data_IF_880877221225
#
_entry.id   IF_880877221225
#
_cell.length_a   1.000
_cell.length_b   1.000
_cell.length_c   1.000
_cell.angle_alpha   90.00
_cell.angle_beta   90.00
_cell.angle_gamma   90.00
#
_symmetry.space_group_name_H-M   'P 1'
#
loop_
_entity.id
_entity.type
_entity.pdbx_description
1 polymer ?
#
# COMPACT_ATOMS: atom_id res chain seq x y z
N UNK A 1 -19.89 8.18 10.74
CA UNK A 1 -18.86 8.72 10.39
C UNK A 1 -17.97 7.56 10.20
N UNK A 2 -17.38 6.68 8.92
CA UNK A 2 -16.43 5.19 8.78
C UNK A 2 -15.38 5.55 9.73
N UNK A 3 -15.49 4.63 10.83
CA UNK A 3 -14.16 4.75 11.98
C UNK A 3 -12.58 4.48 11.27
N UNK A 4 -12.52 4.08 9.89
CA UNK A 4 -11.39 4.34 9.33
C UNK A 4 -11.05 5.73 8.41
N UNK A 5 -12.13 6.17 8.37
CA UNK A 5 -11.89 7.86 8.13
C UNK A 5 -11.40 8.40 8.99
N UNK A 6 -12.14 8.23 10.39
CA UNK A 6 -11.55 8.92 11.76
C UNK A 6 -9.96 8.60 11.89
N UNK A 7 -9.90 7.37 11.60
CA UNK A 7 -7.67 6.89 12.21
C UNK A 7 -7.07 7.89 10.55
N UNK A 8 -7.87 7.92 9.86
CA UNK A 8 -6.83 8.97 9.08
C UNK A 8 -6.67 10.55 9.20
N UNK A 9 -7.51 11.18 9.71
CA UNK A 9 -7.79 12.47 10.22
C UNK A 9 -6.88 12.42 11.04
N UNK A 10 -6.92 11.25 12.35
CA UNK A 10 -6.22 11.75 13.42
C UNK A 10 -4.56 11.75 13.45
N UNK A 11 -4.19 10.60 12.04
CA UNK A 11 -3.02 9.79 11.42
C UNK A 11 -2.45 11.38 10.98
N UNK A 12 -3.36 12.27 10.21
CA UNK A 12 -2.65 13.29 9.31
C UNK A 12 -2.39 14.48 10.35
N UNK A 13 -3.23 14.30 11.55
CA UNK A 13 -3.38 15.71 12.36
C UNK A 13 -1.98 15.52 13.33
N UNK A 14 -1.70 14.59 13.32
CA UNK A 14 -0.45 14.07 14.32
C UNK A 14 0.77 14.39 13.61
N UNK A 15 0.82 14.79 12.23
CA UNK A 15 1.80 15.42 11.72
C UNK A 15 1.94 16.86 11.42
N UNK A 16 0.95 17.39 11.97
CA UNK A 16 1.01 19.33 12.41
C UNK A 16 0.72 19.46 13.67
N UNK A 17 1.07 18.36 14.87
CA UNK A 17 0.75 18.85 16.03
C UNK A 17 1.87 19.48 16.71
N UNK A 18 1.79 21.09 16.98
CA UNK A 18 2.66 21.71 17.77
C UNK A 18 3.07 21.46 19.33
N UNK A 19 2.61 20.84 20.04
CA UNK A 19 3.20 20.28 20.95
C UNK A 19 3.50 19.16 21.46
N UNK A 20 5.16 19.06 21.71
CA UNK A 20 5.74 17.68 21.98
C UNK A 20 4.82 16.63 22.69
N UNK A 21 4.17 17.07 24.48
CA UNK A 21 3.38 16.24 24.85
C UNK A 21 2.78 15.66 24.12
N UNK A 22 1.37 16.20 24.02
CA UNK A 22 0.85 15.60 22.45
C UNK A 22 0.80 15.22 21.31
N UNK A 23 1.71 15.18 20.50
CA UNK A 23 2.61 14.78 19.72
C UNK A 23 2.58 13.03 20.66
N UNK A 24 3.21 12.98 21.67
CA UNK A 24 3.24 11.46 22.18
C UNK A 24 2.46 11.00 22.04
N UNK A 25 1.49 11.73 23.43
CA UNK A 25 -0.15 10.63 23.21
C UNK A 25 -0.48 10.80 21.95
N UNK A 26 -0.60 11.43 21.17
CA UNK A 26 -1.15 11.00 19.81
C UNK A 26 -0.55 9.78 19.44
N UNK A 27 1.50 9.89 19.15
CA UNK A 27 1.97 8.42 19.12
C UNK A 27 1.32 7.29 19.33
N UNK A 28 1.05 7.34 20.87
CA UNK A 28 0.61 6.22 21.40
C UNK A 28 -0.61 5.44 21.41
N UNK A 29 -1.75 6.94 20.95
CA UNK A 29 -3.33 6.51 20.48
C UNK A 29 -3.10 5.85 19.31
N UNK A 30 -2.50 6.01 18.21
CA UNK A 30 -2.44 5.44 16.84
C UNK A 30 -1.66 4.27 17.31
N UNK A 31 -0.50 3.91 17.52
CA UNK A 31 0.33 3.21 17.60
C UNK A 31 0.66 1.71 18.62
N UNK A 32 0.25 0.60 18.70
CA UNK A 32 0.76 -0.32 19.56
C UNK A 32 2.46 -0.13 19.59
N UNK A 33 2.45 -0.87 21.35
CA UNK A 33 3.73 -0.32 21.49
C UNK A 33 5.12 -0.98 20.90
N UNK A 34 5.07 -2.16 19.74
CA UNK A 34 5.69 -2.60 18.74
C UNK A 34 5.69 -1.92 17.55
N UNK A 35 5.06 -1.16 17.62
CA UNK A 35 4.66 -0.21 16.11
C UNK A 35 5.93 0.10 15.27
N UNK A 36 5.41 0.34 13.77
CA UNK A 36 7.08 1.01 13.12
C UNK A 36 6.40 1.77 12.35
N UNK A 37 7.25 2.55 11.79
CA UNK A 37 6.62 3.91 10.89
C UNK A 37 8.39 3.70 9.70
N UNK A 38 7.64 2.98 8.62
CA UNK A 38 8.50 2.55 7.82
C UNK A 38 8.72 4.00 6.68
N UNK A 39 9.84 4.31 6.47
CA UNK A 39 10.13 4.66 4.92
C UNK A 39 11.46 4.11 4.29
N UNK A 40 11.77 4.56 3.29
CA UNK A 40 12.88 3.96 2.26
C UNK A 40 14.33 3.86 2.90
N UNK A 41 14.01 5.02 4.19
CA UNK A 41 15.76 5.12 4.55
C UNK A 41 15.32 4.88 6.56
N UNK A 42 14.50 5.52 6.85
CA UNK A 42 13.87 5.51 7.96
C UNK A 42 13.08 4.01 8.62
N UNK A 43 12.71 3.29 9.55
CA UNK A 43 12.94 2.20 10.55
C UNK A 43 12.44 2.44 11.87
N UNK A 44 11.54 3.54 11.66
CA UNK A 44 11.49 4.19 13.63
C UNK A 44 10.53 3.07 13.92
N UNK A 45 10.98 1.96 15.03
CA UNK A 45 10.51 1.40 16.05
C UNK A 45 9.93 1.25 17.40
N UNK A 46 8.48 1.08 17.85
CA UNK A 46 8.13 1.67 19.07
C UNK A 46 7.66 3.36 19.32
N UNK A 47 7.08 3.68 20.48
CA UNK A 47 6.28 4.75 20.56
C UNK A 47 7.72 6.19 20.41
N UNK A 48 8.76 5.99 21.21
CA UNK A 48 9.46 6.94 21.78
C UNK A 48 10.24 7.53 20.52
N UNK A 49 10.76 6.06 19.19
CA UNK A 49 11.42 6.75 18.31
C UNK A 49 10.26 6.91 16.99
N UNK A 50 8.94 6.55 16.91
CA UNK A 50 8.19 7.40 16.23
C UNK A 50 7.86 8.34 16.56
N UNK A 51 7.75 8.59 17.83
CA UNK A 51 7.16 10.30 18.41
C UNK A 51 8.75 10.98 17.98
N UNK A 52 9.85 10.77 18.34
CA UNK A 52 10.94 11.40 17.75
C UNK A 52 11.20 11.69 16.12
N UNK A 53 10.85 10.76 15.24
CA UNK A 53 10.51 10.60 14.18
C UNK A 53 9.34 11.96 13.45
N UNK A 54 8.26 12.21 14.07
CA UNK A 54 6.87 12.97 13.82
C UNK A 54 7.52 14.19 14.18
N UNK A 55 8.48 14.46 15.37
CA UNK A 55 9.10 15.59 15.86
C UNK A 55 10.07 16.24 15.40
N UNK A 56 11.15 15.53 14.51
CA UNK A 56 12.04 15.85 13.54
C UNK A 56 11.23 16.26 12.41
N UNK A 57 10.49 15.72 11.79
CA UNK A 57 9.09 16.09 10.84
C UNK A 57 8.44 17.35 11.24
N UNK A 58 7.83 17.30 12.16
CA UNK A 58 7.09 18.74 12.86
C UNK A 58 8.08 19.75 12.37
N UNK A 59 9.60 19.85 13.22
CA UNK A 59 10.17 20.72 13.31
C UNK A 59 10.71 21.13 11.65
N UNK A 60 10.86 20.06 11.15
CA UNK A 60 11.61 20.82 10.27
C UNK A 60 10.96 21.12 8.55
N UNK A 61 9.31 20.90 8.71
CA UNK A 61 8.69 20.86 7.86
C UNK A 61 7.30 21.99 8.34
N UNK A 62 6.80 21.78 9.74
CA UNK A 62 5.61 22.35 9.66
C UNK A 62 6.57 24.02 10.11
N UNK A 63 6.73 23.90 11.75
CA UNK A 63 7.82 24.84 12.42
C UNK A 63 8.83 25.35 11.79
N UNK A 64 9.54 25.00 10.87
CA UNK A 64 10.63 25.58 10.27
C UNK A 64 10.46 26.26 8.67
N UNK A 65 8.97 26.03 7.99
CA UNK A 65 8.88 26.10 6.87
C UNK A 65 7.34 26.73 6.50
N UNK A 66 6.66 26.76 7.76
CA UNK A 66 5.13 27.13 7.62
C UNK A 66 4.31 25.90 6.69
N UNK A 67 4.95 24.10 6.59
CA UNK A 67 4.08 24.14 5.58
C UNK A 67 3.29 22.89 6.83
N UNK A 68 1.94 22.21 5.56
CA UNK A 68 0.61 21.80 6.51
C UNK A 68 0.76 20.30 5.89
N UNK A 69 0.86 19.19 6.53
CA UNK A 69 0.30 17.90 6.21
C UNK A 69 -1.49 17.71 5.61
N UNK A 70 -1.63 17.03 4.53
CA UNK A 70 -2.94 17.50 4.52
C UNK A 70 -3.19 15.52 4.11
N UNK A 71 -4.58 15.22 4.48
CA UNK A 71 -5.31 14.34 3.42
C UNK A 71 -5.16 14.64 2.15
N UNK A 72 -5.10 13.71 1.24
CA UNK A 72 -5.49 13.86 -0.35
C UNK A 72 -6.36 12.78 -1.25
N UNK A 73 -7.63 12.96 -1.55
CA UNK A 73 -8.33 12.35 -2.30
C UNK A 73 -8.82 11.42 -0.79
N UNK A 74 -9.72 10.30 -0.92
CA UNK A 74 -10.69 9.50 0.03
C UNK A 74 -9.83 8.18 0.28
N UNK A 75 -9.74 8.16 1.69
CA UNK A 75 -9.06 6.56 1.93
C UNK A 75 -9.88 5.59 1.55
N UNK A 76 -8.87 4.52 1.46
CA UNK A 76 -9.50 3.12 1.04
C UNK A 76 -9.41 2.23 2.22
N UNK A 77 -10.29 1.23 2.37
CA UNK A 77 -10.22 0.68 3.48
C UNK A 77 -11.01 -0.95 3.76
N UNK A 78 -9.71 -1.91 4.08
CA UNK A 78 -10.81 -3.44 4.26
C UNK A 78 -9.95 -3.95 4.48
N UNK A 79 -10.58 -4.94 5.43
CA UNK A 79 -9.90 -6.01 6.67
C UNK A 79 -9.30 -5.13 7.65
N UNK A 80 -8.01 -5.42 7.89
CA UNK A 80 -6.57 -4.53 8.55
C UNK A 80 -5.63 -3.79 7.64
N UNK A 81 -6.30 -2.88 6.74
CA UNK A 81 -5.38 -2.18 6.38
C UNK A 81 -6.30 -0.83 5.66
N UNK A 82 -5.54 0.40 5.69
CA UNK A 82 -6.12 1.51 5.32
C UNK A 82 -5.20 2.39 4.13
N UNK A 83 -5.72 2.16 3.17
CA UNK A 83 -4.60 2.80 2.63
C UNK A 83 -5.05 4.61 2.46
N UNK A 84 -3.88 5.70 2.46
CA UNK A 84 -4.06 7.20 2.25
C UNK A 84 -3.48 7.71 1.37
N UNK A 85 -3.61 8.60 0.79
CA UNK A 85 -2.98 9.56 0.14
C UNK A 85 -2.42 10.90 0.59
N UNK A 86 -1.45 11.37 1.14
CA UNK A 86 -1.16 12.56 1.77
C UNK A 86 -0.26 13.65 1.02
N UNK A 87 -0.51 14.79 0.89
CA UNK A 87 0.37 16.04 0.83
C UNK A 87 1.18 16.60 1.59
N UNK A 88 1.90 17.56 1.39
CA UNK A 88 2.68 18.37 2.36
C UNK A 88 3.08 19.75 1.52
N UNK A 89 2.76 20.63 2.15
CA UNK A 89 2.94 22.18 1.42
C UNK A 89 2.64 23.65 2.21
N UNK A 90 2.67 24.80 1.53
CA UNK A 90 2.43 25.79 2.04
C UNK A 90 0.88 25.64 2.27
N UNK A 91 0.23 26.31 4.35
CA UNK A 91 -1.41 26.52 4.01
C UNK A 91 -2.00 27.09 3.20
N UNK A 92 -2.97 26.92 2.27
CA UNK A 92 -3.46 27.42 1.17
C UNK A 92 -2.80 27.43 0.02
N UNK A 93 -1.50 26.50 -0.38
CA UNK A 93 -0.74 26.73 -1.32
C UNK A 93 -0.48 25.42 -2.44
N UNK A 94 0.16 25.43 -3.16
CA UNK A 94 -0.07 23.88 -4.19
C UNK A 94 0.86 22.98 -3.14
N UNK A 95 0.71 21.53 -3.11
CA UNK A 95 1.62 20.95 -2.78
C UNK A 95 2.85 20.72 -2.88
N UNK A 96 4.05 20.36 -2.28
CA UNK A 96 5.40 20.34 -2.75
C UNK A 96 6.22 19.14 -2.37
N UNK A 97 5.41 18.34 -1.70
CA UNK A 97 5.60 16.83 -1.55
C UNK A 97 4.01 15.83 -1.57
N UNK A 98 4.38 15.02 -2.11
CA UNK A 98 3.21 13.92 -2.21
C UNK A 98 3.50 12.42 -1.29
N UNK A 99 2.57 11.96 -1.31
CA UNK A 99 2.95 10.24 -0.91
C UNK A 99 1.76 9.06 -0.46
N UNK A 100 1.95 8.11 -0.75
CA UNK A 100 0.57 7.22 -0.49
C UNK A 100 1.73 6.12 0.85
N UNK A 101 0.17 6.38 1.97
CA UNK A 101 0.75 5.55 3.30
C UNK A 101 0.12 4.09 3.12
N UNK A 102 0.30 3.00 3.79
CA UNK A 102 -0.25 1.47 4.39
C UNK A 102 -0.45 1.60 5.48
N UNK A 103 -1.32 1.62 6.24
CA UNK A 103 -1.49 1.75 7.47
C UNK A 103 -2.54 0.28 7.93
N UNK A 104 -1.11 -0.34 8.52
CA UNK A 104 -1.78 -2.02 8.73
C UNK A 104 -1.96 -1.97 10.51
N UNK A 105 -3.04 -2.59 10.84
CA UNK A 105 -3.44 -2.51 11.98
C UNK A 105 -3.57 -3.67 12.53
N UNK A 106 -3.53 -3.62 13.99
CA UNK A 106 -3.55 -5.00 15.00
C UNK A 106 -5.12 -5.19 15.72
N UNK A 107 -5.07 -6.71 16.05
CA UNK A 107 -6.53 -6.85 16.50
C UNK A 107 -6.93 -6.19 17.34
N UNK A 108 -6.66 -4.75 17.78
CA UNK A 108 -6.54 -3.82 19.08
C UNK A 108 -7.17 -2.51 18.17
N UNK A 109 -6.78 -2.43 16.84
CA UNK A 109 -7.01 -1.37 15.84
C UNK A 109 -6.06 -0.32 15.94
N UNK A 110 -5.06 -0.56 16.14
CA UNK A 110 -4.06 0.38 16.61
C UNK A 110 -2.87 0.07 15.14
N UNK A 111 -1.87 0.84 15.12
CA UNK A 111 -0.98 0.44 14.04
C UNK A 111 0.21 -0.41 14.49
N UNK A 112 0.22 -1.32 13.82
CA UNK A 112 1.34 -2.33 13.90
C UNK A 112 2.40 -1.72 12.68
N UNK A 113 2.33 -1.45 12.12
CA UNK A 113 3.03 -0.97 10.57
C UNK A 113 2.55 0.27 10.01
N UNK A 114 2.45 1.22 9.67
CA UNK A 114 2.89 2.48 8.54
C UNK A 114 3.64 2.55 7.49
N UNK A 115 3.60 2.03 6.55
CA UNK A 115 4.31 2.08 4.87
C UNK A 115 4.28 3.51 4.69
N UNK A 116 5.08 4.16 4.49
CA UNK A 116 4.75 5.42 3.74
C UNK A 116 5.91 5.33 2.11
N UNK A 117 5.35 5.98 1.22
CA UNK A 117 6.27 5.75 -0.04
C UNK A 117 5.92 6.87 -0.53
N UNK A 118 6.86 8.31 -0.87
CA UNK A 118 6.65 8.97 -1.65
C UNK A 118 6.47 9.05 -3.24
N UNK A 119 6.30 10.54 -4.15
CA UNK A 119 5.63 10.33 -4.75
C UNK A 119 6.92 11.56 -5.39
N UNK A 120 6.99 11.18 -6.77
CA UNK A 120 7.34 10.25 -7.40
C UNK A 120 8.05 9.06 -7.10
N UNK A 121 7.53 7.78 -7.25
CA UNK A 121 8.39 7.05 -6.91
C UNK A 121 10.34 6.84 -7.60
N UNK A 122 11.28 6.85 -6.61
CA UNK A 122 12.42 6.45 -7.76
C UNK A 122 12.47 5.36 -8.50
N UNK A 123 12.82 5.07 -9.63
CA UNK A 123 13.47 3.69 -10.34
C UNK A 123 13.65 2.46 -9.70
N UNK A 124 12.74 1.69 -10.08
CA UNK A 124 12.61 0.27 -8.97
C UNK A 124 14.25 -0.34 -9.16
N UNK A 125 14.53 -1.17 -8.24
CA UNK A 125 15.76 -2.03 -8.31
C UNK A 125 15.04 -3.32 -9.06
N UNK A 126 16.62 -3.55 -9.91
CA UNK A 126 15.62 -4.89 -10.97
C UNK A 126 15.07 -5.98 -10.24
N UNK A 127 15.18 -6.67 -9.18
CA UNK A 127 15.00 -7.76 -8.63
C UNK A 127 13.42 -7.15 -8.28
N UNK A 128 13.12 -5.72 -7.92
CA UNK A 128 11.60 -5.30 -7.44
C UNK A 128 10.87 -5.79 -8.99
N UNK A 129 11.60 -5.42 -10.23
CA UNK A 129 10.69 -5.24 -11.77
C UNK A 129 10.22 -6.98 -12.09
N UNK A 130 11.60 -7.70 -11.63
CA UNK A 130 11.69 -9.27 -11.68
C UNK A 130 9.98 -9.57 -11.47
N UNK A 131 10.11 -9.69 -10.11
CA UNK A 131 9.06 -9.89 -9.31
C UNK A 131 7.70 -9.91 -9.49
N UNK A 132 7.53 -8.05 -9.96
CA UNK A 132 6.10 -7.60 -10.10
C UNK A 132 6.05 -8.13 -11.86
N UNK A 133 6.88 -8.36 -12.69
CA UNK A 133 6.43 -9.41 -14.08
C UNK A 133 5.89 -10.16 -13.65
N UNK A 134 6.83 -11.60 -12.73
CA UNK A 134 6.32 -12.82 -11.98
C UNK A 134 4.67 -12.58 -11.62
N UNK A 135 4.80 -11.33 -10.95
CA UNK A 135 3.06 -11.43 -9.81
C UNK A 135 2.05 -11.37 -11.31
N UNK A 136 2.16 -10.38 -11.74
CA UNK A 136 1.71 -9.60 -13.06
C UNK A 136 1.22 -10.96 -14.37
N UNK A 137 1.83 -12.27 -14.20
CA UNK A 137 2.41 -13.04 -15.11
C UNK A 137 0.65 -14.00 -14.58
N UNK A 138 1.03 -14.31 -13.59
CA UNK A 138 0.22 -15.14 -12.51
C UNK A 138 -1.42 -14.80 -12.87
N UNK A 139 -1.84 -13.61 -13.16
CA UNK A 139 -3.26 -13.08 -13.35
C UNK A 139 -3.24 -13.22 -15.08
N UNK A 140 -2.63 -13.58 -15.54
CA UNK A 140 -2.45 -13.57 -17.00
C UNK A 140 -2.41 -14.85 -18.19
N UNK A 141 -1.88 -16.13 -17.10
CA UNK A 141 -1.72 -17.03 -17.33
C UNK A 141 -2.46 -17.90 -17.97
N UNK A 142 -2.81 -18.65 -19.05
CA UNK A 142 -3.91 -19.80 -19.55
C UNK A 142 -3.76 -20.58 -19.00
N UNK A 143 -2.43 -21.39 -18.89
CA UNK A 143 -2.83 -22.52 -18.36
C UNK A 143 -2.64 -23.62 -17.05
N UNK A 144 -3.74 -23.71 -16.67
CA UNK A 144 -4.16 -23.83 -15.49
C UNK A 144 -2.70 -24.71 -14.40
N UNK A 145 -2.05 -25.58 -15.07
CA UNK A 145 -1.01 -26.23 -14.43
C UNK A 145 0.10 -24.90 -14.25
N UNK A 146 0.70 -24.32 -15.37
CA UNK A 146 1.66 -23.63 -14.91
C UNK A 146 0.93 -22.30 -14.20
N UNK A 147 0.03 -21.78 -14.11
CA UNK A 147 -0.82 -20.78 -13.09
C UNK A 147 -1.07 -20.80 -11.95
N UNK A 148 -0.79 -23.16 -11.60
CA UNK A 148 -0.53 -23.07 -10.23
C UNK A 148 1.09 -23.50 -9.89
N UNK A 149 1.59 -23.50 -10.28
CA UNK A 149 3.54 -23.57 -10.14
C UNK A 149 3.62 -22.32 -10.07
N UNK A 150 2.96 -20.98 -10.98
CA UNK A 150 3.42 -19.73 -10.86
C UNK A 150 2.79 -19.10 -9.60
N UNK A 151 1.77 -19.50 -8.81
CA UNK A 151 1.52 -19.48 -7.32
C UNK A 151 2.35 -20.32 -6.51
N UNK A 152 2.72 -21.17 -6.65
CA UNK A 152 3.17 -21.69 -5.29
C UNK A 152 4.61 -21.83 -5.68
N UNK A 153 5.24 -21.23 -6.54
CA UNK A 153 6.73 -20.29 -6.69
C UNK A 153 6.97 -18.51 -5.91
N UNK A 154 5.53 -17.94 -6.41
CA UNK A 154 5.59 -16.57 -5.81
C UNK A 154 4.99 -15.95 -4.52
N UNK A 155 4.15 -17.06 -3.95
CA UNK A 155 3.27 -16.82 -2.52
C UNK A 155 4.11 -18.03 -1.82
N UNK A 156 4.24 -17.69 -0.63
CA UNK A 156 4.78 -18.52 0.62
C UNK A 156 3.79 -19.34 0.97
N UNK A 157 3.59 -20.81 1.37
CA UNK A 157 2.69 -21.77 1.83
C UNK A 157 1.66 -21.09 2.28
N UNK A 158 1.48 -19.89 3.33
CA UNK A 158 0.56 -19.32 4.51
C UNK A 158 0.23 -18.35 3.66
N UNK A 159 1.19 -17.72 2.50
CA UNK A 159 0.70 -16.69 1.92
C UNK A 159 -0.69 -16.32 1.45
N UNK A 160 -0.90 -14.88 1.56
CA UNK A 160 -2.43 -14.45 1.34
C UNK A 160 -2.74 -13.60 0.30
N UNK A 161 -3.51 -13.67 -0.60
CA UNK A 161 -4.22 -12.64 -1.52
C UNK A 161 -5.53 -11.91 -0.77
N UNK A 162 -5.55 -11.15 -0.91
CA UNK A 162 -7.00 -9.89 -0.21
C UNK A 162 -7.17 -8.57 -0.64
N UNK A 163 -8.31 -8.78 -1.30
CA UNK A 163 -8.89 -7.80 -2.14
C UNK A 163 -10.52 -7.16 -1.26
N UNK A 164 -10.75 -6.05 -1.49
CA UNK A 164 -11.91 -5.46 -0.78
C UNK A 164 -13.29 -6.67 -0.27
N UNK A 165 -13.46 -7.41 -0.79
CA UNK A 165 -14.33 -8.49 -0.60
C UNK A 165 -14.03 -10.22 -0.22
N UNK A 166 -12.50 -10.17 0.07
CA UNK A 166 -12.11 -11.53 0.54
C UNK A 166 -10.93 -11.15 1.02
N UNK A 167 -10.15 -12.59 1.49
CA UNK A 167 -8.87 -12.85 1.77
C UNK A 167 -8.74 -14.44 1.26
N UNK A 168 -7.56 -14.97 0.17
CA UNK A 168 -7.36 -16.23 -0.03
C UNK A 168 -6.38 -16.18 0.63
N UNK A 169 -6.52 -17.69 1.25
CA UNK A 169 -4.84 -17.94 2.73
C UNK A 169 -4.97 -19.23 1.53
N UNK A 170 -3.16 -19.40 1.60
CA UNK A 170 -2.76 -20.42 0.89
C UNK A 170 -2.58 -20.68 -1.15
N UNK A 171 -1.98 -21.11 -1.31
CA UNK A 171 -1.95 -21.75 -2.56
C UNK A 171 -2.99 -21.92 -3.23
N UNK A 172 -3.93 -22.93 -2.51
CA UNK A 172 -5.12 -23.72 -3.27
C UNK A 172 -6.02 -22.48 -3.78
N UNK A 173 -6.26 -21.55 -2.65
CA UNK A 173 -7.34 -20.41 -2.90
C UNK A 173 -6.75 -19.54 -3.53
N UNK A 174 -5.66 -19.02 -3.26
CA UNK A 174 -5.28 -17.91 -4.50
C UNK A 174 -4.95 -18.44 -6.01
N UNK A 175 -4.66 -19.77 -6.11
CA UNK A 175 -5.03 -20.10 -7.18
C UNK A 175 -6.22 -20.68 -7.98
N UNK A 176 -7.18 -20.81 -6.78
CA UNK A 176 -8.49 -20.70 -7.07
C UNK A 176 -9.24 -19.08 -7.56
N UNK A 177 -9.05 -18.38 -7.20
CA UNK A 177 -8.78 -16.60 -7.33
C UNK A 177 -8.49 -16.33 -8.46
N UNK A 178 -7.41 -16.56 -8.68
CA UNK A 178 -6.34 -16.39 -10.01
C UNK A 178 -7.21 -17.27 -11.30
N UNK A 179 -7.75 -18.08 -10.98
CA UNK A 179 -8.37 -19.23 -12.25
C UNK A 179 -10.03 -18.21 -12.35
N UNK A 180 -10.44 -17.61 -11.21
CA UNK A 180 -11.84 -17.13 -11.31
C UNK A 180 -11.50 -15.64 -12.22
N UNK A 181 -10.70 -15.06 -12.01
CA UNK A 181 -10.28 -13.97 -12.81
C UNK A 181 -10.02 -14.50 -14.21
N UNK A 182 -9.30 -14.83 -14.22
CA UNK A 182 -8.77 -15.47 -15.43
C UNK A 182 -9.42 -15.74 -16.52
N UNK A 183 -10.84 -16.72 -15.98
CA UNK A 183 -11.86 -16.84 -16.64
C UNK A 183 -12.99 -15.79 -17.08
N UNK A 184 -12.98 -14.66 -15.97
CA UNK A 184 -13.61 -13.94 -16.10
C UNK A 184 -13.05 -12.65 -17.35
N UNK A 185 -11.65 -12.66 -17.14
CA UNK A 185 -11.22 -11.09 -18.17
C UNK A 185 -10.07 -11.77 -18.90
N UNK A 186 -9.56 -13.20 -18.90
CA UNK A 186 -8.38 -13.46 -19.62
C UNK A 186 -8.94 -14.02 -20.55
N UNK A 187 -9.82 -15.32 -20.49
CA UNK A 187 -10.50 -15.79 -21.38
C UNK A 187 -11.34 -15.18 -22.42
N UNK A 188 -11.44 -13.60 -22.28
CA UNK A 188 -11.94 -12.67 -23.38
C UNK A 188 -10.58 -11.57 -23.76
N UNK A 189 -9.63 -11.93 -23.79
CA UNK A 189 -8.54 -11.19 -24.21
C UNK A 189 -7.95 -10.27 -23.06
N UNK A 190 -8.53 -10.33 -21.81
CA UNK A 190 -8.46 -9.07 -21.20
C UNK A 190 -6.94 -9.11 -20.68
N UNK A 191 -6.08 -8.48 -20.34
CA UNK A 191 -5.14 -8.43 -19.86
C UNK A 191 -4.36 -7.49 -18.66
N UNK A 192 -3.80 -8.36 -17.14
CA UNK A 192 -3.80 -6.96 -16.26
C UNK A 192 -2.30 -6.35 -16.67
N UNK A 193 -1.84 -5.46 -16.24
CA UNK A 193 -0.33 -4.74 -16.40
C UNK A 193 -0.18 -4.13 -15.89
N UNK A 194 1.46 -4.11 -15.22
CA UNK A 194 2.34 -2.98 -14.18
C UNK A 194 1.62 -1.26 -14.91
N UNK A 195 1.33 -0.48 -14.19
CA UNK A 195 0.83 1.01 -14.60
C UNK A 195 2.57 1.48 -14.65
N UNK A 196 3.24 0.88 -14.11
CA UNK A 196 4.74 2.25 -14.78
C UNK A 196 4.98 2.50 -13.12
N UNK A 197 4.48 2.00 -12.06
CA UNK A 197 4.45 2.24 -10.87
C UNK A 197 4.75 1.72 -9.55
N UNK A 198 5.91 1.36 -9.24
CA UNK A 198 7.00 0.65 -8.56
C UNK A 198 7.27 0.87 -7.41
N UNK A 199 7.38 0.91 -6.65
CA UNK A 199 8.45 1.28 -5.34
C UNK A 199 8.06 0.23 -3.88
N UNK A 200 9.52 0.29 -3.45
CA UNK A 200 9.83 -0.88 -2.29
C UNK A 200 11.41 -0.75 -1.29
N UNK A 201 10.55 -0.96 0.00
CA UNK A 201 11.80 -0.83 0.70
C UNK A 201 10.77 -1.55 2.28
N UNK A 202 12.03 -2.19 2.99
CA UNK A 202 12.34 -2.82 4.42
C UNK A 202 10.41 -4.20 4.21
N UNK A 203 11.06 -5.11 2.86
CA UNK A 203 10.27 -6.21 2.56
C UNK A 203 8.61 -5.84 2.14
N UNK A 204 8.25 -4.31 1.80
CA UNK A 204 7.12 -3.43 1.22
C UNK A 204 7.47 -3.65 -0.19
N UNK A 205 6.57 -3.95 -0.84
CA UNK A 205 6.44 -3.49 -2.28
C UNK A 205 5.56 -3.29 -2.99
N UNK A 206 4.93 -1.90 -3.33
CA UNK A 206 3.90 -1.00 -3.84
C UNK A 206 3.83 -1.39 -5.57
N UNK A 207 2.84 -1.65 -6.10
CA UNK A 207 2.69 -1.61 -7.81
C UNK A 207 1.47 -1.04 -7.77
N UNK A 208 0.89 -0.19 -9.05
CA UNK A 208 -0.18 0.20 -9.88
C UNK A 208 -0.53 -0.70 -10.94
N UNK A 209 -1.94 -1.13 -11.01
CA UNK A 209 -2.22 -2.07 -12.18
C UNK A 209 -2.91 -1.83 -12.80
N UNK A 210 -3.42 -1.58 -14.08
CA UNK A 210 -4.04 -1.91 -14.74
C UNK A 210 -4.98 -3.19 -15.33
N UNK A 211 -5.96 -3.21 -16.20
CA UNK A 211 -6.86 -4.29 -16.68
C UNK A 211 -7.03 -3.07 -17.58
N UNK A 212 -6.57 -4.09 -18.98
CA UNK A 212 -6.77 -3.53 -19.74
C UNK A 212 -7.43 -4.44 -21.08
N UNK A 213 -8.39 -3.78 -21.96
CA UNK A 213 -8.66 -4.76 -22.93
C UNK A 213 -8.10 -5.56 -23.87
N UNK A 214 -9.11 -6.48 -25.04
CA UNK A 214 -7.77 -7.35 -25.40
C UNK A 214 -7.09 -6.64 -26.96
N UNK A 215 -6.85 -5.24 -26.97
CA UNK A 215 -6.28 -4.56 -28.20
C UNK A 215 -5.67 -3.51 -26.78
N UNK A 216 -5.79 -3.97 -25.95
CA UNK A 216 -4.64 -2.95 -24.72
C UNK A 216 -5.22 -1.66 -24.61
N UNK A 217 -6.05 -0.98 -25.35
CA UNK A 217 -6.23 0.42 -25.59
C UNK A 217 -7.40 1.22 -24.67
N UNK A 218 -8.36 0.04 -24.15
CA UNK A 218 -8.60 0.71 -22.97
C UNK A 218 -8.55 0.06 -21.63
N UNK A 219 -8.38 0.77 -20.52
CA UNK A 219 -8.24 0.93 -19.24
C UNK A 219 -9.60 0.48 -18.85
N UNK A 220 -10.00 -0.64 -18.23
CA UNK A 220 -11.56 -1.37 -17.90
C UNK A 220 -11.61 -1.05 -16.46
N UNK A 221 -10.41 -1.55 -15.94
CA UNK A 221 -9.91 -1.02 -14.28
C UNK A 221 -8.30 -0.78 -13.88
N UNK A 222 -8.31 -0.58 -12.58
CA UNK A 222 -6.94 0.21 -12.41
C UNK A 222 -6.96 0.03 -10.52
N UNK A 223 -5.71 -0.20 -10.19
CA UNK A 223 -5.81 -0.34 -8.53
C UNK A 223 -4.09 -0.43 -8.08
N UNK A 224 -3.92 0.20 -7.12
CA UNK A 224 -2.75 -0.34 -6.31
C UNK A 224 -2.59 -1.78 -5.45
N UNK A 225 -1.70 -2.49 -5.41
CA UNK A 225 -1.49 -3.30 -4.43
C UNK A 225 0.23 -3.32 -3.52
N UNK A 226 -0.26 -3.70 -2.28
CA UNK A 226 1.20 -3.91 -1.85
C UNK A 226 1.56 -5.65 -1.50
N UNK A 227 2.43 -5.61 -1.46
CA UNK A 227 2.87 -6.73 -1.54
C UNK A 227 4.05 -6.95 -0.14
N UNK A 228 3.61 -7.89 0.85
CA UNK A 228 4.48 -7.75 1.84
C UNK A 228 5.57 -9.15 2.04
N UNK A 229 6.88 -9.03 1.87
CA UNK A 229 7.55 -10.16 1.12
C UNK A 229 8.33 -11.13 2.31
N UNK A 230 8.14 -12.10 2.25
CA UNK A 230 9.59 -12.59 3.57
C UNK A 230 10.64 -12.51 3.26
N UNK A 231 11.54 -12.69 4.02
CA UNK A 231 13.16 -12.57 3.86
C UNK A 231 13.42 -13.35 2.12
N UNK A 232 12.97 -14.39 1.96
CA UNK A 232 13.41 -15.35 0.89
C UNK A 232 12.41 -14.78 -0.13
N UNK A 233 11.86 -13.43 -0.49
CA UNK A 233 11.49 -12.65 -1.35
C UNK A 233 10.44 -13.27 -2.05
N UNK A 234 9.77 -14.36 -1.52
CA UNK A 234 8.47 -14.62 -1.57
C UNK A 234 7.35 -13.76 -0.94
N UNK A 235 5.50 -13.89 -1.52
CA UNK A 235 4.78 -12.72 -1.19
C UNK A 235 4.21 -13.53 0.24
N UNK A 236 3.85 -13.06 1.21
CA UNK A 236 3.33 -13.19 2.54
C UNK A 236 1.95 -12.51 2.29
N UNK A 237 2.13 -11.62 1.97
CA UNK A 237 0.71 -10.77 2.35
C UNK A 237 0.49 -9.89 0.77
N UNK A 238 -0.74 -9.97 0.16
CA UNK A 238 -0.77 -9.18 -1.20
C UNK A 238 -2.02 -9.05 -0.98
N UNK A 239 -2.22 -7.12 -0.98
CA UNK A 239 -3.28 -6.34 -0.29
C UNK A 239 -3.89 -5.29 -1.30
N UNK A 240 -4.86 -5.89 -1.96
CA UNK A 240 -5.37 -4.92 -3.70
C UNK A 240 -6.46 -4.34 -3.30
N UNK A 241 -6.34 -3.23 -3.73
CA UNK A 241 -7.20 -1.73 -3.84
C UNK A 241 -7.50 -1.29 -4.73
N UNK A 242 -8.46 -1.70 -5.32
CA UNK A 242 -9.38 -0.83 -6.82
C UNK A 242 -9.30 0.51 -6.89
N UNK A 243 -9.01 1.39 -7.86
CA UNK A 243 -9.13 2.50 -7.51
C UNK A 243 -10.29 2.86 -8.42
N UNK A 244 -10.65 3.98 -7.65
CA UNK A 244 -12.25 4.51 -7.53
C UNK A 244 -12.44 4.88 -9.49
N UNK A 245 -13.60 5.18 -9.71
CA UNK A 245 -14.03 5.06 -10.80
C UNK A 245 -13.59 6.21 -11.66
N UNK A 246 -13.61 7.49 -10.62
CA UNK A 246 -12.76 8.62 -10.89
C UNK A 246 -11.45 8.71 -11.67
N UNK A 247 -10.58 7.47 -11.49
CA UNK A 247 -9.51 7.89 -11.75
C UNK A 247 -9.56 7.29 -13.40
N UNK A 248 -10.13 6.81 -13.88
CA UNK A 248 -10.15 6.34 -15.16
C UNK A 248 -11.14 7.12 -16.11
N UNK A 249 -10.98 8.62 -15.82
CA UNK A 249 -11.46 9.39 -16.80
C UNK A 249 -9.76 10.47 -17.42
#
# INVERSE_FOLDING_TARGET
MNPRHDLVERYIALWNEPDPARRRERVAALWGPNGQSLQRVLDPRGIDAITARVTLSYDKWVAGRGFVFRASGSPQAHHDVVMCNWEMGPAGGDAVSLGLSFLLLDAQELLHSDLQFAEPPPAPPPEHDALIKRYVAVWNEPDAGRRLDAVATLWSEQGAHTNPEATYVGHAAIYAEASRVFALCGARGQRFRCAGRVDGHHGALRMDWELVDADGASVLAAGTNLLLLQPDGRVQRDLQFNALAQRLK
#
